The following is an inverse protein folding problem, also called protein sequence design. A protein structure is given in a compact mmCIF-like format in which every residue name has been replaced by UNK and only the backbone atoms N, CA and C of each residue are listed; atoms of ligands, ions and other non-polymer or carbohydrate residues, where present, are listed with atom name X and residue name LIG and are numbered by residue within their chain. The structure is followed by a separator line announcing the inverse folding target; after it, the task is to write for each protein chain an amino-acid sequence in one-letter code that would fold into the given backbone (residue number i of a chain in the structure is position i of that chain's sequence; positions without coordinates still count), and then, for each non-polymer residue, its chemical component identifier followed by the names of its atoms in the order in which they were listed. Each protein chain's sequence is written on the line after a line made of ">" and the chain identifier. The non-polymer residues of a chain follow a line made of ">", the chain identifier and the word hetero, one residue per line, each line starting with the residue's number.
data_IF_425293209667
#
_entry.id   IF_425293209667
#
_cell.length_a   1.000
_cell.length_b   1.000
_cell.length_c   1.000
_cell.angle_alpha   90.00
_cell.angle_beta   90.00
_cell.angle_gamma   90.00
#
_symmetry.space_group_name_H-M   'P 1'
#
loop_
_entity.id
_entity.type
_entity.pdbx_description
1 polymer ?
#
# COMPACT_ATOMS: atom_id res chain seq x y z
N UNK A 1 13.66 13.96 5.37
CA UNK A 1 14.42 12.22 4.94
C UNK A 1 12.55 11.72 4.18
N UNK A 2 12.53 11.22 3.92
CA UNK A 2 11.18 10.45 3.24
C UNK A 2 10.93 9.39 3.82
N UNK A 3 11.23 8.58 4.06
CA UNK A 3 11.04 7.56 5.21
C UNK A 3 11.77 7.41 6.47
N UNK A 4 11.32 7.20 7.54
CA UNK A 4 12.57 7.32 8.95
C UNK A 4 13.87 6.60 8.52
N UNK A 5 14.22 7.09 9.22
CA UNK A 5 15.85 6.54 9.06
C UNK A 5 15.96 5.13 9.69
N UNK A 6 15.07 5.03 10.52
CA UNK A 6 15.02 3.16 11.13
C UNK A 6 14.53 2.37 10.18
N UNK A 7 13.32 2.25 9.47
CA UNK A 7 12.46 2.10 8.79
C UNK A 7 13.36 1.50 7.16
N UNK A 8 14.23 2.21 6.93
CA UNK A 8 15.50 2.60 5.91
C UNK A 8 16.35 1.69 6.20
N UNK A 9 17.08 1.44 7.61
CA UNK A 9 18.02 0.60 7.99
C UNK A 9 17.58 -0.63 8.36
N UNK A 10 16.47 -0.81 8.75
CA UNK A 10 15.76 -2.34 9.23
C UNK A 10 15.15 -2.58 7.59
N UNK A 11 15.02 -2.23 6.65
CA UNK A 11 15.15 -2.34 5.00
C UNK A 11 15.89 -2.91 4.78
N UNK A 12 17.38 -2.03 4.50
CA UNK A 12 18.89 -2.82 4.16
C UNK A 12 18.92 -3.61 4.90
N UNK A 13 19.31 -3.95 6.49
CA UNK A 13 19.62 -5.06 6.72
C UNK A 13 18.91 -6.15 6.48
N UNK A 14 17.48 -6.25 6.89
CA UNK A 14 16.87 -7.52 6.28
C UNK A 14 17.48 -7.97 5.10
N UNK A 15 17.41 -6.84 3.75
CA UNK A 15 18.17 -6.93 2.42
C UNK A 15 19.47 -8.04 2.43
N UNK A 16 20.25 -7.27 2.96
CA UNK A 16 21.62 -7.81 3.21
C UNK A 16 21.57 -9.03 3.89
N UNK A 17 20.63 -9.33 5.23
CA UNK A 17 20.63 -10.68 5.25
C UNK A 17 20.06 -11.54 4.19
N UNK A 18 19.05 -11.52 3.37
CA UNK A 18 18.48 -12.52 2.51
C UNK A 18 19.63 -12.76 1.66
N UNK A 19 20.18 -11.24 0.76
CA UNK A 19 20.94 -11.39 -0.05
C UNK A 19 22.30 -12.94 0.29
N UNK A 20 22.63 -12.38 1.72
CA UNK A 20 23.90 -13.14 2.32
C UNK A 20 23.10 -14.77 2.20
N UNK A 21 22.22 -14.86 2.64
CA UNK A 21 21.29 -16.65 3.08
C UNK A 21 21.17 -16.73 1.12
N UNK A 22 21.30 -16.27 0.41
CA UNK A 22 21.37 -16.88 -1.38
C UNK A 22 19.70 -16.57 -1.10
N UNK A 23 18.97 -16.51 -0.40
CA UNK A 23 17.20 -16.10 -0.80
C UNK A 23 17.15 -15.73 -2.08
N UNK A 24 16.38 -16.17 -3.08
CA UNK A 24 16.64 -15.37 -4.55
C UNK A 24 14.62 -14.77 -4.27
N UNK A 25 13.82 -15.06 -3.75
CA UNK A 25 12.54 -14.66 -3.47
C UNK A 25 11.80 -14.94 -2.04
N UNK A 26 12.44 -13.59 -1.70
CA UNK A 26 11.97 -12.97 -0.10
C UNK A 26 10.59 -11.95 -0.27
N UNK A 27 10.00 -12.08 1.06
CA UNK A 27 8.72 -11.28 0.78
C UNK A 27 9.10 -10.05 1.33
N UNK A 28 8.77 -9.10 1.00
CA UNK A 28 8.91 -7.65 1.55
C UNK A 28 7.97 -7.14 2.43
N UNK A 29 6.60 -7.32 2.08
CA UNK A 29 5.47 -6.73 2.73
C UNK A 29 4.20 -8.13 2.97
N UNK A 30 3.91 -8.40 3.81
CA UNK A 30 3.05 -9.42 4.12
C UNK A 30 1.28 -8.79 3.79
N UNK A 31 1.05 -8.73 2.81
CA UNK A 31 -0.39 -8.60 2.91
C UNK A 31 -1.45 -9.44 3.89
N UNK A 32 -1.89 -9.17 5.34
CA UNK A 32 -2.27 -9.48 6.12
C UNK A 32 -4.10 -9.07 6.10
N UNK A 33 -4.81 -9.87 5.44
CA UNK A 33 -6.32 -9.95 5.48
C UNK A 33 -6.99 -10.19 6.85
N UNK A 34 -7.41 -9.82 8.47
CA UNK A 34 -7.61 -10.58 9.05
C UNK A 34 -9.30 -10.90 9.29
N UNK A 35 -9.87 -10.19 8.34
CA UNK A 35 -11.15 -10.09 8.49
C UNK A 35 -11.75 -9.57 6.74
N UNK A 36 -13.00 -9.91 6.06
CA UNK A 36 -13.42 -9.95 5.17
C UNK A 36 -14.80 -9.13 5.27
N UNK A 37 -14.79 -8.03 6.36
CA UNK A 37 -16.32 -7.46 7.04
C UNK A 37 -15.67 -5.96 6.61
N UNK A 38 -16.27 -5.35 6.44
CA UNK A 38 -16.14 -3.58 5.83
C UNK A 38 -17.63 -2.90 5.94
N UNK A 39 -17.28 -1.33 6.36
CA UNK A 39 -18.39 -0.94 6.56
C UNK A 39 -18.67 0.02 5.46
N UNK A 40 -18.02 0.13 4.44
CA UNK A 40 -18.01 -0.20 3.20
C UNK A 40 -18.49 -0.90 1.90
N UNK A 41 -18.58 -0.45 0.69
CA UNK A 41 -18.75 -1.38 -0.50
C UNK A 41 -18.08 -0.46 -1.58
N UNK A 42 -16.89 0.19 -1.82
CA UNK A 42 -16.35 0.96 -2.39
C UNK A 42 -16.23 0.27 -3.90
N UNK A 43 -16.28 1.50 -4.76
CA UNK A 43 -16.73 0.61 -6.12
C UNK A 43 -15.32 0.46 -6.79
N UNK A 44 -13.87 0.48 -6.36
CA UNK A 44 -12.78 -0.01 -6.32
C UNK A 44 -12.43 -1.36 -5.80
N UNK A 45 -13.35 -1.96 -4.58
CA UNK A 45 -13.25 -3.06 -3.87
C UNK A 45 -13.47 -4.38 -4.16
N UNK A 46 -13.33 -5.32 -4.26
CA UNK A 46 -13.43 -6.94 -4.59
C UNK A 46 -14.48 -7.17 -3.33
N UNK A 47 -15.53 -7.74 -3.50
CA UNK A 47 -16.91 -8.24 -3.07
C UNK A 47 -16.47 -9.07 -1.99
N UNK A 48 -15.55 -10.17 -2.36
CA UNK A 48 -15.08 -10.47 -1.05
C UNK A 48 -14.76 -9.97 -0.08
N UNK A 49 -14.26 -9.08 -0.05
CA UNK A 49 -13.76 -7.79 1.05
C UNK A 49 -14.85 -6.98 2.47
N UNK A 50 -16.27 -7.22 1.57
CA UNK A 50 -17.16 -6.52 2.68
C UNK A 50 -18.17 -7.22 2.59
N UNK A 51 -18.20 -8.53 2.28
CA UNK A 51 -19.38 -8.88 2.03
C UNK A 51 -19.30 -10.53 3.35
N UNK A 52 -18.08 -10.33 3.75
CA UNK A 52 -17.80 -11.48 4.60
C UNK A 52 -18.82 -11.35 6.09
N UNK A 53 -18.66 -12.56 6.83
CA UNK A 53 -18.81 -12.13 8.21
C UNK A 53 -17.96 -11.99 9.21
N UNK A 54 -18.20 -11.16 10.22
CA UNK A 54 -17.21 -10.82 11.32
C UNK A 54 -16.53 -12.84 12.12
N UNK A 55 -17.47 -13.19 12.54
CA UNK A 55 -17.23 -14.44 12.72
C UNK A 55 -16.30 -15.06 11.89
N UNK A 56 -16.34 -15.09 10.57
CA UNK A 56 -14.97 -15.73 9.99
C UNK A 56 -13.82 -14.81 10.03
N UNK A 57 -13.77 -14.36 10.97
CA UNK A 57 -12.31 -13.22 11.54
C UNK A 57 -11.01 -14.31 11.18
N UNK A 58 -9.83 -13.90 11.24
CA UNK A 58 -8.94 -14.81 11.44
C UNK A 58 -8.63 -14.62 13.04
N UNK A 59 -8.26 -15.77 14.04
CA UNK A 59 -7.58 -15.71 15.60
C UNK A 59 -6.49 -14.76 15.25
N UNK A 60 -6.25 -14.37 16.44
CA UNK A 60 -4.78 -13.31 16.43
C UNK A 60 -3.82 -14.38 16.46
N UNK A 61 -3.98 -15.93 17.06
CA UNK A 61 -2.44 -16.74 16.68
C UNK A 61 -2.36 -16.97 15.41
N UNK A 62 -3.47 -16.84 14.27
CA UNK A 62 -3.22 -17.58 12.95
C UNK A 62 -2.67 -16.32 12.41
N UNK A 63 -3.05 -14.98 12.57
CA UNK A 63 -2.46 -13.99 12.36
C UNK A 63 -0.48 -13.61 12.48
N UNK A 64 -0.17 -14.16 13.97
CA UNK A 64 0.69 -14.52 14.17
C UNK A 64 1.54 -15.90 13.80
N UNK A 65 1.16 -16.65 13.19
CA UNK A 65 1.63 -17.92 12.23
C UNK A 65 2.26 -17.39 11.09
N UNK A 66 0.80 -16.44 10.60
CA UNK A 66 0.96 -16.75 9.03
C UNK A 66 2.16 -15.36 9.29
N UNK A 67 2.82 -14.16 10.13
CA UNK A 67 3.16 -13.08 10.11
C UNK A 67 5.06 -13.67 10.66
N UNK A 68 5.21 -14.65 10.81
CA UNK A 68 6.23 -15.66 11.08
C UNK A 68 6.83 -16.62 10.23
N UNK A 69 5.76 -17.30 9.88
CA UNK A 69 5.97 -17.76 8.22
C UNK A 69 6.50 -17.08 7.33
N UNK A 70 5.67 -16.04 6.82
CA UNK A 70 6.04 -15.47 5.90
C UNK A 70 7.45 -14.68 6.14
N UNK A 71 7.46 -14.23 7.40
CA UNK A 71 9.31 -13.59 7.70
C UNK A 71 8.94 -12.05 7.01
N UNK A 72 8.34 -11.35 6.56
CA UNK A 72 8.32 -10.10 5.99
C UNK A 72 8.82 -9.05 6.54
N UNK A 73 9.36 -8.28 6.72
CA UNK A 73 9.55 -7.24 7.51
C UNK A 73 8.69 -6.09 7.56
N UNK A 74 7.72 -6.13 7.03
CA UNK A 74 6.52 -5.32 7.36
C UNK A 74 5.20 -6.19 6.77
N UNK A 75 4.12 -5.43 7.69
CA UNK A 75 2.81 -6.58 7.54
C UNK A 75 1.53 -5.07 7.35
N UNK A 76 1.13 -5.18 6.63
CA UNK A 76 0.13 -4.02 5.61
C UNK A 76 -1.49 -5.07 6.56
N UNK A 77 -1.88 -4.49 7.33
CA UNK A 77 -3.14 -4.59 7.78
C UNK A 77 -4.52 -4.29 6.88
N UNK A 78 -4.98 -5.21 6.04
CA UNK A 78 -5.83 -4.66 5.23
C UNK A 78 -7.18 -5.69 5.33
N UNK A 79 -7.57 -6.20 4.03
CA UNK A 79 -8.76 -7.19 4.02
C UNK A 79 -10.12 -5.86 3.72
N UNK A 80 -11.19 -6.13 4.96
CA UNK A 80 -12.35 -5.33 5.00
C UNK A 80 -11.60 -4.37 5.66
N UNK A 81 -12.38 -3.76 6.93
CA UNK A 81 -11.67 -2.77 7.65
C UNK A 81 -11.59 -2.82 8.47
N UNK A 82 -9.89 -2.92 9.07
CA UNK A 82 -9.18 -2.98 10.21
C UNK A 82 -9.66 -2.98 11.21
N UNK A 83 -10.21 -1.69 11.91
CA UNK A 83 -10.53 -0.59 12.40
C UNK A 83 -11.62 -1.69 13.00
N UNK A 84 -12.45 -2.56 12.42
CA UNK A 84 -13.69 -3.20 12.93
C UNK A 84 -13.10 -4.77 13.60
N UNK A 85 -11.89 -4.76 13.02
CA UNK A 85 -10.99 -6.34 13.68
C UNK A 85 -11.23 -6.00 15.35
N UNK A 86 -11.63 -6.82 15.93
CA UNK A 86 -11.58 -7.06 17.74
C UNK A 86 -10.44 -6.47 18.22
N UNK A 87 -9.37 -7.61 17.92
CA UNK A 87 -8.12 -8.00 18.31
C UNK A 87 -6.99 -6.69 17.78
N UNK A 88 -7.31 -5.79 16.96
CA UNK A 88 -6.48 -4.64 16.20
C UNK A 88 -5.42 -4.65 17.35
N UNK A 89 -5.75 -4.04 17.73
CA UNK A 89 -4.35 -3.46 19.28
C UNK A 89 -3.77 -4.76 19.33
N UNK A 90 -3.91 -5.38 19.65
CA UNK A 90 -2.91 -6.89 20.01
C UNK A 90 -2.07 -7.46 19.09
N UNK A 91 -3.10 -6.76 17.90
CA UNK A 91 -2.38 -7.83 16.53
C UNK A 91 -0.81 -6.70 16.43
N UNK A 92 -1.44 -5.23 16.07
CA UNK A 92 -0.30 -4.12 16.20
C UNK A 92 0.78 -4.15 16.99
N UNK A 93 0.55 -4.69 18.79
CA UNK A 93 1.46 -4.74 19.76
C UNK A 93 2.17 -5.90 19.32
N UNK A 94 1.72 -7.03 19.03
CA UNK A 94 2.28 -8.48 18.40
C UNK A 94 3.33 -8.14 17.15
N UNK A 95 3.03 -7.38 16.25
CA UNK A 95 4.23 -7.32 15.04
C UNK A 95 5.07 -6.50 15.30
N UNK A 96 4.40 -5.48 16.35
CA UNK A 96 5.75 -4.90 17.09
C UNK A 96 7.07 -5.24 17.72
N UNK A 97 6.59 -5.97 18.73
CA UNK A 97 7.35 -7.01 19.25
C UNK A 97 7.81 -8.00 18.76
N UNK A 98 7.52 -8.37 17.25
CA UNK A 98 8.09 -9.23 16.29
C UNK A 98 9.49 -8.31 15.56
N UNK A 99 9.50 -6.81 16.03
CA UNK A 99 10.24 -6.27 15.24
C UNK A 99 10.22 -5.82 14.09
N UNK A 100 8.44 -5.53 13.53
CA UNK A 100 8.34 -5.74 12.09
C UNK A 100 7.51 -4.34 12.29
N UNK A 101 7.32 -3.66 11.07
CA UNK A 101 6.43 -2.40 10.81
C UNK A 101 5.30 -2.90 10.35
N UNK A 102 4.08 -2.25 11.38
CA UNK A 102 2.99 -2.31 11.01
C UNK A 102 2.14 -1.02 9.85
N UNK A 103 2.04 -1.17 9.44
CA UNK A 103 0.40 -0.37 8.78
C UNK A 103 -0.68 -0.48 8.44
N UNK A 104 -1.34 0.08 8.90
CA UNK A 104 -2.75 -0.30 9.22
C UNK A 104 -3.76 1.00 8.02
N UNK A 105 -4.10 0.16 7.07
CA UNK A 105 -4.66 0.23 6.08
C UNK A 105 -6.27 0.55 6.52
N UNK A 106 -6.71 1.87 6.12
CA UNK A 106 -7.75 2.23 6.75
C UNK A 106 -8.86 3.26 6.29
N UNK A 107 -10.43 3.23 6.55
CA UNK A 107 -10.71 3.95 5.68
C UNK A 107 -11.04 5.30 6.43
N UNK A 108 -10.51 5.11 7.40
CA UNK A 108 -10.38 6.44 8.44
C UNK A 108 -12.08 6.58 9.21
N UNK A 109 -13.05 6.12 9.27
CA UNK A 109 -14.25 6.37 9.98
C UNK A 109 -13.96 5.98 11.62
N UNK A 110 -13.53 5.09 11.20
CA UNK A 110 -13.76 5.03 13.37
C UNK A 110 -11.91 4.78 13.68
N UNK A 111 -11.32 5.76 13.18
CA UNK A 111 -10.19 6.03 13.47
C UNK A 111 -9.86 6.72 15.00
N UNK A 112 -11.36 7.55 15.33
CA UNK A 112 -11.05 8.16 16.97
C UNK A 112 -11.55 7.37 17.75
N UNK A 113 -12.05 5.83 17.54
CA UNK A 113 -12.53 4.75 18.47
C UNK A 113 -10.98 4.06 18.72
N UNK A 114 -10.13 3.76 17.33
CA UNK A 114 -8.87 3.24 17.56
C UNK A 114 -8.02 4.11 18.22
N UNK A 115 -8.04 5.70 18.39
CA UNK A 115 -6.90 6.43 19.13
C UNK A 115 -7.14 6.45 20.31
N UNK A 116 -8.48 5.72 20.70
CA UNK A 116 -8.71 5.74 22.33
C UNK A 116 -8.10 4.67 22.97
N UNK A 117 -7.96 3.82 21.92
CA UNK A 117 -7.56 2.30 22.45
C UNK A 117 -5.48 2.37 22.25
N UNK A 118 -5.09 2.28 21.13
CA UNK A 118 -4.08 2.34 20.59
C UNK A 118 -2.74 3.74 21.07
N UNK A 119 -1.44 3.24 21.08
CA UNK A 119 -0.76 4.97 21.20
C UNK A 119 0.44 4.99 20.03
N UNK A 120 0.67 5.61 19.54
CA UNK A 120 1.77 5.98 18.59
C UNK A 120 3.16 5.23 18.92
N UNK A 121 3.57 4.80 18.03
CA UNK A 121 4.66 3.70 17.77
C UNK A 121 5.32 3.97 16.73
N UNK A 122 6.98 4.39 16.98
CA UNK A 122 7.95 4.61 15.71
C UNK A 122 7.90 3.36 14.74
N UNK A 123 7.03 2.25 14.83
CA UNK A 123 7.10 1.14 14.03
C UNK A 123 5.38 1.30 13.23
N UNK A 124 4.63 2.08 13.80
CA UNK A 124 2.90 1.90 13.64
C UNK A 124 2.98 2.96 12.48
N UNK A 125 2.37 3.03 11.44
CA UNK A 125 2.12 3.84 10.09
C UNK A 125 0.39 3.45 10.11
N UNK A 126 -0.23 4.73 10.23
CA UNK A 126 -1.78 4.83 9.62
C UNK A 126 -2.04 5.00 8.38
N UNK A 127 -2.26 4.42 7.47
CA UNK A 127 -2.07 4.68 6.42
C UNK A 127 -4.08 4.80 5.73
N UNK A 128 -4.37 5.84 5.63
CA UNK A 128 -5.53 6.61 5.09
C UNK A 128 -6.29 6.82 4.12
N UNK A 129 -7.00 5.72 3.69
CA UNK A 129 -7.39 6.07 2.26
C UNK A 129 -7.98 7.22 1.56
N UNK A 130 -7.74 7.93 0.84
CA UNK A 130 -8.08 8.86 0.05
C UNK A 130 -8.11 9.26 -1.31
N UNK A 131 -8.89 8.82 -2.02
CA UNK A 131 -9.10 9.10 -3.60
C UNK A 131 -9.27 10.04 -4.59
N UNK A 132 -9.38 11.72 -3.77
CA UNK A 132 -9.74 12.30 -4.87
C UNK A 132 -9.87 13.73 -3.55
N UNK A 133 -10.79 14.56 -3.90
CA UNK A 133 -11.19 15.96 -3.05
C UNK A 133 -12.61 15.55 -2.68
N UNK A 134 -13.25 15.89 -1.90
CA UNK A 134 -14.52 15.27 -1.47
C UNK A 134 -15.73 15.04 -2.08
N UNK A 135 -15.61 15.44 -3.12
CA UNK A 135 -16.62 14.74 -4.10
C UNK A 135 -16.28 13.45 -4.93
N UNK A 136 -15.05 13.38 -4.92
CA UNK A 136 -14.07 12.02 -5.78
C UNK A 136 -14.82 11.05 -5.23
N UNK A 137 -13.92 11.25 -3.57
CA UNK A 137 -13.72 10.32 -2.43
C UNK A 137 -14.85 9.81 -2.08
N UNK A 138 -16.30 10.18 -1.86
CA UNK A 138 -17.20 10.19 -1.32
C UNK A 138 -18.41 9.38 -2.26
N UNK A 139 -17.59 9.88 -3.87
CA UNK A 139 -18.59 9.13 -5.28
C UNK A 139 -17.61 7.60 -4.99
N UNK A 140 -16.68 7.43 -4.50
CA UNK A 140 -15.46 6.19 -5.03
C UNK A 140 -16.25 5.61 -3.99
N UNK A 141 -16.23 5.93 -2.37
CA UNK A 141 -16.27 4.88 -1.64
C UNK A 141 -18.25 4.72 -1.44
N UNK A 142 -18.67 5.24 -2.11
CA UNK A 142 -19.84 5.16 -2.19
C UNK A 142 -20.60 5.23 -1.11
N UNK A 143 -20.04 6.55 -0.43
CA UNK A 143 -20.99 7.04 0.74
C UNK A 143 -20.72 8.27 1.29
N UNK A 144 -21.19 9.08 1.20
CA UNK A 144 -21.12 10.72 1.92
C UNK A 144 -20.74 10.37 3.26
N UNK A 145 -19.75 11.75 3.63
CA UNK A 145 -19.00 11.92 4.35
C UNK A 145 -18.01 11.11 5.19
N UNK A 146 -17.48 10.20 4.21
CA UNK A 146 -16.66 9.90 4.22
C UNK A 146 -14.88 9.99 4.42
N UNK A 147 -15.07 11.24 3.26
CA UNK A 147 -14.27 12.32 3.22
C UNK A 147 -13.42 12.92 4.61
N UNK A 148 -14.87 13.91 5.48
CA UNK A 148 -14.75 14.53 6.80
C UNK A 148 -14.30 13.38 7.15
N UNK A 149 -14.78 12.17 7.97
CA UNK A 149 -14.38 11.60 8.93
C UNK A 149 -12.63 10.86 8.47
N UNK A 150 -12.36 10.78 7.19
CA UNK A 150 -10.56 10.60 7.00
C UNK A 150 -10.21 11.93 7.45
N UNK A 151 -10.62 13.04 6.82
CA UNK A 151 -9.43 14.26 7.14
C UNK A 151 -9.33 13.98 8.54
N UNK A 152 -10.62 14.06 9.39
CA UNK A 152 -10.79 14.49 11.30
C UNK A 152 -10.00 13.33 11.14
N UNK A 153 -9.90 12.52 10.78
CA UNK A 153 -8.65 11.27 11.87
C UNK A 153 -7.51 11.33 10.98
N UNK A 154 -7.12 12.06 9.96
CA UNK A 154 -5.62 12.67 9.81
C UNK A 154 -5.46 13.32 10.96
N UNK A 155 -5.82 14.47 10.69
CA UNK A 155 -5.93 15.41 11.81
C UNK A 155 -5.69 15.13 13.08
N UNK A 156 -6.18 14.15 13.45
CA UNK A 156 -6.53 13.84 14.69
C UNK A 156 -4.86 12.64 15.56
N UNK A 157 -4.77 11.80 14.49
CA UNK A 157 -3.92 11.28 14.38
C UNK A 157 -2.05 11.81 14.40
N UNK A 158 -2.14 12.80 13.44
CA UNK A 158 -1.09 14.15 13.86
C UNK A 158 -0.81 14.60 14.75
N UNK A 159 -1.89 15.20 15.55
CA UNK A 159 -2.48 15.94 16.30
C UNK A 159 -1.72 15.14 17.21
N UNK A 160 -2.40 13.36 17.90
CA UNK A 160 -1.73 12.53 18.98
C UNK A 160 -0.07 11.74 18.57
N UNK A 161 0.56 12.47 17.57
CA UNK A 161 2.09 11.88 17.15
C UNK A 161 2.09 10.39 16.75
N UNK A 162 1.04 10.38 15.81
CA UNK A 162 1.42 8.99 14.76
C UNK A 162 1.84 9.22 13.85
N UNK A 163 2.30 8.02 13.33
CA UNK A 163 2.79 8.67 11.61
C UNK A 163 1.95 8.42 10.53
N UNK A 164 1.36 9.21 10.35
CA UNK A 164 -0.11 9.04 9.24
C UNK A 164 0.45 9.33 7.70
N UNK A 165 0.05 8.72 7.15
CA UNK A 165 0.11 8.62 5.24
C UNK A 165 -0.92 8.43 5.02
N UNK A 166 -1.29 8.66 3.74
CA UNK A 166 -2.58 8.16 2.68
C UNK A 166 -1.83 7.56 1.27
N UNK A 167 -3.14 6.82 1.03
CA UNK A 167 -3.21 5.62 0.27
C UNK A 167 -4.28 6.00 -0.89
N UNK A 168 -3.77 6.41 -2.45
CA UNK A 168 -4.73 6.84 -3.09
C UNK A 168 -4.55 5.99 -4.21
N UNK A 169 -6.06 5.28 -4.47
CA UNK A 169 -6.21 4.85 -5.89
C UNK A 169 -6.43 5.79 -6.96
N UNK A 170 -5.95 6.09 -8.19
CA UNK A 170 -6.31 7.22 -9.12
C UNK A 170 -7.01 6.51 -10.17
N UNK A 171 -8.48 7.09 -10.52
CA UNK A 171 -9.30 6.14 -10.88
C UNK A 171 -9.62 7.56 -12.21
N UNK A 172 -10.84 6.99 -12.80
CA UNK A 172 -10.35 7.36 -14.17
C UNK A 172 -11.19 8.99 -13.90
N UNK A 173 -12.25 9.28 -13.46
CA UNK A 173 -12.65 9.75 -12.59
C UNK A 173 -11.61 11.39 -11.78
N UNK A 174 -10.76 10.67 -11.53
CA UNK A 174 -9.71 11.64 -10.86
C UNK A 174 -9.02 12.55 -11.93
N UNK A 175 -9.59 13.61 -11.71
CA UNK A 175 -8.66 14.33 -12.84
C UNK A 175 -7.05 14.80 -12.40
N UNK A 176 -6.08 15.25 -13.22
CA UNK A 176 -4.92 15.00 -13.22
C UNK A 176 -4.63 16.94 -12.48
N UNK A 177 -5.67 17.60 -12.38
CA UNK A 177 -5.57 18.71 -11.94
C UNK A 177 -5.95 18.80 -10.40
N UNK A 178 -7.27 17.48 -9.85
CA UNK A 178 -7.93 17.31 -9.05
C UNK A 178 -6.31 16.24 -8.15
N UNK A 179 -5.71 15.75 -8.59
CA UNK A 179 -4.60 14.85 -7.93
C UNK A 179 -3.82 15.76 -7.51
N UNK A 180 -3.52 17.16 -8.12
CA UNK A 180 -2.66 18.39 -8.12
C UNK A 180 -2.77 18.89 -6.41
N UNK A 181 -4.27 19.12 -6.66
CA UNK A 181 -5.30 19.84 -5.28
C UNK A 181 -5.06 19.14 -4.58
N UNK A 182 -5.23 18.13 -4.35
CA UNK A 182 -5.82 16.63 -3.14
C UNK A 182 -4.02 16.44 -2.53
N UNK A 183 -3.15 16.56 -3.46
CA UNK A 183 -1.49 16.06 -2.70
C UNK A 183 -1.13 17.49 -1.81
N UNK A 184 -1.73 19.19 -2.67
CA UNK A 184 -1.57 20.40 -1.92
C UNK A 184 -1.84 20.08 -0.87
N UNK A 185 -3.39 19.57 -0.35
CA UNK A 185 -4.34 19.77 0.59
C UNK A 185 -4.14 18.87 1.72
N UNK A 186 -3.78 17.34 1.38
CA UNK A 186 -2.85 16.41 2.16
C UNK A 186 -1.56 16.63 2.49
N UNK A 187 -0.88 18.02 1.49
CA UNK A 187 0.66 18.36 2.27
C UNK A 187 0.55 19.11 3.45
N UNK A 188 -0.31 20.12 3.33
CA UNK A 188 -0.81 21.25 4.17
C UNK A 188 -1.15 20.43 5.49
N UNK A 189 -1.95 19.64 5.62
CA UNK A 189 -2.78 18.54 6.59
C UNK A 189 -1.01 17.97 7.64
N UNK A 190 -0.11 18.18 6.48
CA UNK A 190 1.65 17.71 7.31
C UNK A 190 1.01 16.05 7.41
N UNK A 191 0.70 15.25 6.36
CA UNK A 191 0.72 14.14 6.55
C UNK A 191 2.17 13.52 6.55
N UNK A 192 2.54 12.16 7.04
CA UNK A 192 4.11 12.11 6.40
C UNK A 192 4.34 11.41 5.27
N UNK A 193 3.41 10.73 4.39
CA UNK A 193 3.72 10.25 3.12
C UNK A 193 2.20 10.61 2.40
N UNK A 194 2.19 10.22 0.85
CA UNK A 194 1.30 10.41 -0.02
C UNK A 194 1.46 9.27 -0.79
N UNK A 195 0.64 8.04 -0.92
CA UNK A 195 0.79 7.32 -2.16
C UNK A 195 -0.02 7.35 -2.89
N UNK A 196 0.18 7.02 -3.92
CA UNK A 196 -0.20 7.21 -5.45
C UNK A 196 -0.07 5.81 -6.50
N UNK A 197 -1.21 5.23 -6.37
CA UNK A 197 -1.14 3.76 -6.89
C UNK A 197 -2.66 4.22 -8.07
N UNK A 198 -2.16 3.87 -9.52
CA UNK A 198 -3.17 3.32 -10.36
C UNK A 198 -4.45 2.77 -10.09
N UNK A 199 -5.75 3.03 -10.42
CA UNK A 199 -6.67 2.28 -10.55
C UNK A 199 -6.64 0.97 -11.62
N UNK A 200 -6.65 -0.29 -11.21
CA UNK A 200 -6.40 -1.19 -12.40
C UNK A 200 -7.44 -2.04 -12.56
N UNK A 201 -7.77 -2.24 -13.79
CA UNK A 201 -8.89 -2.88 -13.83
C UNK A 201 -8.30 -3.98 -14.56
N UNK A 202 -9.37 -5.37 -13.20
CA UNK A 202 -8.76 -6.80 -13.15
C UNK A 202 -10.24 -6.92 -12.82
N UNK A 203 -9.98 -8.74 -13.39
CA UNK A 203 -11.05 -9.78 -13.44
C UNK A 203 -12.39 -9.29 -12.97
N UNK A 204 -12.17 -9.47 -11.26
CA UNK A 204 -13.30 -9.03 -10.59
C UNK A 204 -14.42 -7.93 -10.55
N UNK A 205 -13.86 -7.26 -11.24
CA UNK A 205 -14.41 -5.57 -11.41
C UNK A 205 -14.70 -5.66 -12.97
N UNK A 206 -15.01 -6.59 -13.44
CA UNK A 206 -14.76 -6.65 -14.92
C UNK A 206 -16.72 -6.03 -15.48
N UNK A 207 -16.91 -5.14 -16.32
CA UNK A 207 -18.10 -4.20 -16.23
C UNK A 207 -17.95 -2.99 -15.40
N UNK A 208 -17.05 -2.93 -14.66
CA UNK A 208 -17.24 -0.92 -13.98
C UNK A 208 -16.20 -0.04 -15.11
N UNK A 209 -16.51 0.99 -15.16
CA UNK A 209 -15.75 1.82 -16.09
C UNK A 209 -14.59 3.05 -15.70
N UNK A 210 -14.65 2.29 -13.92
CA UNK A 210 -13.76 3.55 -13.35
C UNK A 210 -12.09 3.21 -13.42
N UNK A 211 -12.11 2.16 -14.05
CA UNK A 211 -10.58 1.17 -13.98
C UNK A 211 -9.81 2.43 -15.03
N UNK A 212 -8.72 2.45 -15.23
CA UNK A 212 -7.67 2.82 -15.91
C UNK A 212 -6.83 1.65 -16.86
N UNK A 213 -6.88 1.83 -18.02
CA UNK A 213 -6.25 0.64 -18.98
C UNK A 213 -4.55 1.36 -18.68
N UNK A 214 -3.92 0.31 -19.08
CA UNK A 214 -1.92 0.72 -19.61
C UNK A 214 -1.80 2.56 -19.84
N UNK A 215 -2.62 2.63 -21.24
CA UNK A 215 -2.18 4.12 -21.55
C UNK A 215 -2.79 5.42 -21.32
N UNK A 216 -3.91 5.20 -20.28
CA UNK A 216 -4.22 6.20 -19.47
C UNK A 216 -3.61 6.15 -18.31
N UNK A 217 -3.38 5.04 -17.60
CA UNK A 217 -1.96 4.74 -16.37
C UNK A 217 -0.69 5.73 -16.66
N UNK A 218 -0.73 5.62 -18.12
CA UNK A 218 1.33 6.41 -18.74
C UNK A 218 0.81 7.85 -18.49
N UNK A 219 -0.59 8.43 -18.96
CA UNK A 219 -0.78 9.72 -19.26
C UNK A 219 -1.08 10.01 -17.78
N UNK A 220 -1.65 9.82 -17.02
CA UNK A 220 -1.96 9.98 -15.31
C UNK A 220 -0.69 10.36 -14.99
N UNK A 221 0.22 9.41 -14.82
CA UNK A 221 0.99 8.87 -14.15
C UNK A 221 2.61 9.49 -14.88
N UNK A 222 2.60 10.32 -15.52
CA UNK A 222 3.74 11.58 -16.42
C UNK A 222 3.28 11.95 -15.27
N UNK A 223 2.27 12.87 -15.23
CA UNK A 223 2.11 14.11 -14.40
C UNK A 223 2.15 13.67 -12.74
N UNK A 224 1.89 12.98 -12.49
CA UNK A 224 2.05 12.20 -10.93
C UNK A 224 3.69 12.40 -10.82
N UNK A 225 4.29 11.98 -11.86
CA UNK A 225 5.91 12.03 -12.10
C UNK A 225 6.57 13.67 -11.47
N UNK A 226 5.60 14.29 -12.10
CA UNK A 226 6.43 15.90 -12.39
C UNK A 226 5.92 16.35 -10.98
N UNK A 227 4.80 15.81 -10.52
CA UNK A 227 4.12 16.52 -9.10
C UNK A 227 4.95 16.01 -8.29
N UNK A 228 5.28 14.72 -8.27
CA UNK A 228 6.77 14.26 -6.93
C UNK A 228 7.42 15.06 -6.85
N UNK A 229 8.19 15.98 -7.87
CA UNK A 229 9.25 16.58 -8.10
C UNK A 229 9.30 18.09 -7.29
N UNK A 230 7.66 18.33 -7.12
CA UNK A 230 7.68 19.47 -6.42
C UNK A 230 6.81 18.73 -5.01
N UNK A 231 5.79 18.13 -4.89
CA UNK A 231 5.62 17.69 -3.67
C UNK A 231 6.34 16.71 -2.70
N UNK A 232 7.01 16.84 -2.33
CA UNK A 232 7.93 15.93 -1.55
C UNK A 232 7.35 14.29 -0.76
N UNK A 233 6.28 15.20 -0.57
CA UNK A 233 5.19 14.15 0.37
C UNK A 233 4.66 13.26 -0.31
N UNK A 234 4.61 13.11 -1.83
CA UNK A 234 4.23 11.87 -2.63
C UNK A 234 5.69 10.85 -2.29
N UNK A 235 5.00 9.98 -1.33
CA UNK A 235 5.96 8.54 -0.91
C UNK A 235 5.95 7.39 -2.01
N UNK A 236 5.63 8.00 -3.28
CA UNK A 236 5.83 6.68 -4.06
C UNK A 236 7.26 6.82 -4.42
N UNK A 237 7.58 5.62 -5.13
CA UNK A 237 9.25 5.81 -5.46
C UNK A 237 9.37 6.32 -6.72
N UNK A 238 10.18 7.20 -6.89
CA UNK A 238 10.53 8.18 -8.43
C UNK A 238 10.92 6.68 -9.54
N UNK A 239 11.36 5.39 -9.34
CA UNK A 239 11.75 4.70 -10.12
C UNK A 239 9.94 3.70 -10.51
N UNK A 240 9.71 3.10 -9.66
CA UNK A 240 8.03 3.09 -9.63
C UNK A 240 6.99 4.13 -10.44
N UNK A 241 7.22 5.41 -9.69
CA UNK A 241 6.23 6.17 -10.82
C UNK A 241 6.90 6.42 -12.35
N UNK A 242 8.21 6.56 -12.61
CA UNK A 242 8.82 6.30 -14.20
C UNK A 242 8.28 4.71 -14.88
N UNK A 243 7.89 3.49 -13.86
CA UNK A 243 7.86 2.72 -15.00
C UNK A 243 5.71 3.09 -15.28
N UNK A 244 4.79 3.53 -13.71
CA UNK A 244 3.85 3.95 -14.24
C UNK A 244 3.68 4.71 -15.62
N UNK A 245 3.94 5.59 -15.32
CA UNK A 245 4.34 6.47 -16.46
C UNK A 245 4.80 5.61 -17.78
N UNK A 246 5.18 4.82 -18.11
CA UNK A 246 5.72 4.05 -19.27
C UNK A 246 7.09 4.10 -19.74
N UNK A 247 7.95 5.42 -18.87
CA UNK A 247 9.39 5.50 -19.08
C UNK A 247 10.50 4.41 -18.43
N UNK A 248 9.87 3.42 -17.92
CA UNK A 248 10.18 2.06 -17.98
C UNK A 248 9.75 1.09 -17.58
N UNK A 249 10.52 -0.16 -17.63
CA UNK A 249 10.15 -1.99 -17.31
C UNK A 249 10.36 -2.49 -16.28
N UNK A 250 9.73 -3.15 -15.83
CA UNK A 250 9.93 -4.48 -14.50
C UNK A 250 9.20 -5.21 -14.83
N UNK A 251 9.75 -6.68 -14.78
CA UNK A 251 9.09 -8.04 -14.17
C UNK A 251 8.41 -7.60 -12.63
N UNK A 252 7.23 -8.33 -12.59
CA UNK A 252 6.58 -8.47 -11.85
C UNK A 252 7.10 -9.32 -10.39
N UNK A 253 7.25 -9.10 -9.11
CA UNK A 253 7.39 -9.54 -8.00
C UNK A 253 6.50 -10.04 -7.20
N UNK A 254 5.24 -11.08 -7.89
CA UNK A 254 4.51 -11.19 -6.80
C UNK A 254 4.41 -11.99 -5.06
N UNK A 255 5.86 -12.65 -5.44
CA UNK A 255 6.32 -13.02 -4.04
C UNK A 255 6.46 -12.43 -2.98
N UNK A 256 6.92 -10.84 -3.93
CA UNK A 256 7.34 -9.71 -2.60
C UNK A 256 6.07 -9.12 -2.09
N UNK A 257 4.73 -9.53 -2.27
CA UNK A 257 3.44 -9.05 -1.32
C UNK A 257 2.57 -10.01 -1.36
N UNK A 258 3.15 -11.46 -0.87
CA UNK A 258 2.28 -12.38 -0.62
C UNK A 258 0.81 -11.99 0.85
N UNK A 259 -0.16 -12.11 0.29
CA UNK A 259 -1.59 -12.43 1.27
C UNK A 259 -1.96 -13.34 1.82
N UNK A 260 -2.23 -13.30 3.20
CA UNK A 260 -2.79 -13.82 4.16
C UNK A 260 -4.13 -13.91 4.32
N UNK A 261 -5.21 -14.17 4.21
CA UNK A 261 -6.78 -14.37 4.45
C UNK A 261 -7.33 -15.34 5.24
N UNK A 262 -8.94 -14.99 5.70
CA UNK A 262 -9.71 -16.32 6.35
C UNK A 262 -9.08 -17.63 5.65
N UNK A 263 -9.21 -16.85 4.12
CA UNK A 263 -9.58 -18.08 3.35
C UNK A 263 -8.04 -19.07 3.37
N UNK A 264 -7.04 -18.67 3.45
CA UNK A 264 -5.68 -19.07 3.72
C UNK A 264 -4.57 -17.84 2.63
N UNK A 265 -3.34 -18.56 2.51
CA UNK A 265 -2.23 -17.72 1.50
C UNK A 265 -3.15 -18.19 0.09
N UNK A 266 -3.17 -16.48 -0.46
CA UNK A 266 -3.48 -16.64 -2.10
C UNK A 266 -2.69 -16.50 -2.68
N UNK A 267 -2.85 -16.54 -3.64
CA UNK A 267 -1.77 -17.63 -5.29
C UNK A 267 -2.64 -16.67 -6.05
N UNK A 268 -1.69 -16.36 -7.47
CA UNK A 268 -0.68 -15.64 -7.29
C UNK A 268 -0.19 -14.86 -6.48
N UNK A 269 -1.41 -13.74 -7.13
CA UNK A 269 -1.36 -12.58 -6.14
C UNK A 269 -2.92 -11.86 -5.91
N UNK A 270 -3.27 -10.89 -5.00
CA UNK A 270 -3.93 -10.33 -4.90
C UNK A 270 -4.88 -10.16 -5.45
N UNK A 271 -4.87 -9.88 -6.75
CA UNK A 271 -5.48 -9.22 -7.83
C UNK A 271 -6.49 -10.55 -8.74
N UNK A 272 -5.45 -11.46 -9.12
CA UNK A 272 -5.78 -12.44 -9.39
C UNK A 272 -6.56 -13.95 -8.83
N UNK A 273 -7.47 -14.26 -9.39
CA UNK A 273 -8.38 -15.18 -8.66
C UNK A 273 -7.56 -16.83 -8.77
N UNK A 274 -7.29 -17.04 -8.23
CA UNK A 274 -5.88 -18.27 -7.72
C UNK A 274 -6.54 -19.15 -7.49
N UNK A 275 -5.80 -19.85 -6.48
CA UNK A 275 -6.08 -20.73 -5.24
C UNK A 275 -5.54 -20.47 -4.27
N UNK A 276 -6.06 -20.52 -3.38
CA UNK A 276 -5.91 -20.52 -1.46
C UNK A 276 -4.93 -22.25 -1.19
N UNK A 277 -4.19 -21.46 -0.57
CA UNK A 277 -3.15 -22.91 -0.09
C UNK A 277 -3.25 -22.69 1.54
N UNK A 278 -3.48 -23.68 2.21
CA UNK A 278 -3.14 -23.90 3.50
C UNK A 278 -2.24 -23.47 4.54
N UNK A 279 -0.95 -23.64 3.71
CA UNK A 279 0.13 -23.39 4.67
C UNK A 279 1.38 -22.22 3.93
N UNK A 280 2.37 -21.88 4.21
CA UNK A 280 2.93 -21.31 3.39
C UNK A 280 3.79 -22.26 2.61
N UNK A 281 3.99 -23.41 2.98
CA UNK A 281 5.19 -24.22 2.12
C UNK A 281 4.68 -24.68 1.28
N UNK A 282 2.84 -24.98 1.41
CA UNK A 282 2.35 -25.18 -0.01
C UNK A 282 2.08 -23.89 -0.85
N UNK A 283 1.74 -22.65 -0.70
CA UNK A 283 1.68 -21.39 -1.00
C UNK A 283 2.83 -21.22 -1.86
N UNK A 284 4.04 -21.11 -1.36
CA UNK A 284 5.45 -21.06 -1.89
C UNK A 284 5.84 -21.95 -2.90
N UNK A 285 5.60 -23.26 -2.38
CA UNK A 285 6.33 -24.52 -3.77
C UNK A 285 4.77 -24.60 -5.00
N UNK A 286 4.08 -24.13 -4.37
CA UNK A 286 2.66 -24.51 -5.50
C UNK A 286 2.47 -23.62 -6.33
N UNK A 287 2.91 -22.37 -6.62
CA UNK A 287 3.17 -20.98 -7.57
C UNK A 287 4.06 -21.22 -8.51
N UNK A 288 4.00 -21.49 -9.63
CA UNK A 288 5.23 -20.82 -10.20
C UNK A 288 5.13 -19.65 -10.66
N UNK A 289 6.52 -19.19 -10.38
CA UNK A 289 6.67 -17.67 -9.80
C UNK A 289 7.51 -17.16 -11.11
N UNK A 290 8.05 -17.96 -11.53
CA UNK A 290 8.51 -17.78 -12.97
C UNK A 290 8.14 -16.93 -14.19
N UNK A 291 6.78 -18.16 -14.71
CA UNK A 291 5.69 -17.60 -15.31
C UNK A 291 4.73 -16.53 -14.58
N UNK A 292 4.67 -16.30 -13.36
CA UNK A 292 4.49 -14.81 -12.74
C UNK A 292 4.65 -13.40 -12.58
N UNK A 293 6.38 -13.70 -12.72
CA UNK A 293 7.02 -13.00 -12.60
C UNK A 293 7.11 -12.38 -14.35
N UNK A 294 7.62 -13.58 -15.47
CA UNK A 294 7.50 -13.06 -16.87
C UNK A 294 6.29 -12.30 -17.01
N UNK A 295 5.37 -12.21 -16.72
CA UNK A 295 3.85 -11.23 -16.84
C UNK A 295 3.12 -11.88 -18.65
N UNK A 296 3.60 -13.47 -18.29
CA UNK A 296 3.03 -14.22 -19.40
C UNK A 296 1.39 -14.35 -19.31
N UNK A 297 1.01 -14.30 -18.61
CA UNK A 297 -0.41 -13.96 -18.57
C UNK A 297 -1.04 -12.74 -18.30
N UNK A 298 -2.36 -13.34 -19.47
CA UNK A 298 -2.91 -12.36 -20.46
C UNK A 298 -3.64 -10.95 -19.04
N UNK A 299 -3.88 -11.60 -18.08
CA UNK A 299 -4.29 -10.87 -17.07
C UNK A 299 -3.78 -9.67 -16.29
N UNK A 300 -2.06 -9.76 -16.51
CA UNK A 300 -1.01 -9.05 -16.09
C UNK A 300 -0.81 -8.19 -16.89
N UNK A 301 -1.12 -8.13 -18.56
CA UNK A 301 -0.76 -7.12 -19.70
C UNK A 301 -1.17 -5.88 -19.20
N UNK A 302 -1.98 -5.38 -18.54
CA UNK A 302 -2.47 -3.48 -17.99
C UNK A 302 -1.84 -3.47 -16.96
N UNK A 303 -1.43 -4.80 -15.68
CA UNK A 303 -1.07 -4.35 -14.66
C UNK A 303 -0.15 -3.33 -14.41
N UNK A 304 -0.16 -2.34 -13.56
CA UNK A 304 1.11 -1.15 -13.12
C UNK A 304 0.73 -1.11 -11.92
N UNK A 305 0.19 -2.25 -10.95
CA UNK A 305 0.14 -2.23 -9.10
C UNK A 305 1.70 -1.99 -8.23
N UNK A 306 1.26 -1.35 -7.57
CA UNK A 306 2.73 -0.68 -6.74
C UNK A 306 2.93 -2.37 -6.13
N UNK A 307 2.13 -2.78 -5.40
CA UNK A 307 2.34 -4.06 -4.99
C UNK A 307 3.09 -4.97 -5.63
N UNK A 308 2.64 -5.09 -6.55
CA UNK A 308 3.71 -5.87 -7.53
C UNK A 308 5.04 -5.09 -8.06
N UNK A 309 5.46 -4.09 -8.18
CA UNK A 309 6.60 -3.47 -8.58
C UNK A 309 6.90 -2.62 -8.10
N UNK A 310 6.87 -1.94 -6.95
CA UNK A 310 7.45 -1.70 -6.01
C UNK A 310 9.00 -2.87 -4.85
N UNK A 311 8.40 -3.60 -5.30
CA UNK A 311 9.21 -5.11 -4.77
C UNK A 311 10.00 -5.05 -5.63
N UNK A 312 9.80 -5.05 -6.98
CA UNK A 312 10.56 -4.90 -8.19
C UNK A 312 11.26 -3.84 -8.28
N UNK A 313 11.52 -2.57 -7.67
CA UNK A 313 12.32 -1.64 -7.96
C UNK A 313 13.43 -2.21 -6.50
N UNK A 314 12.64 -2.44 -5.53
CA UNK A 314 13.85 -2.78 -4.24
C UNK A 314 14.97 -3.72 -4.92
N UNK A 315 14.00 -5.12 -5.40
CA UNK A 315 15.08 -5.84 -6.18
C UNK A 315 15.93 -5.76 -7.04
N UNK A 316 15.66 -4.74 -8.12
CA UNK A 316 16.45 -4.32 -9.39
C UNK A 316 17.80 -3.41 -8.64
N UNK A 317 17.69 -2.57 -7.48
CA UNK A 317 17.82 -1.13 -7.39
C UNK A 317 19.63 -1.40 -6.98
N UNK A 318 19.99 -2.68 -6.53
CA UNK A 318 21.39 -3.32 -6.71
C UNK A 318 22.24 -3.41 -8.23
N UNK A 319 21.75 -3.16 -9.12
CA UNK A 319 21.90 -3.28 -10.28
C UNK A 319 22.18 -1.96 -11.57
N UNK A 320 21.98 -1.38 -10.71
CA UNK A 320 22.05 0.48 -11.59
C UNK A 320 22.90 1.42 -10.08
N UNK A 321 24.03 1.84 -10.80
CA UNK A 321 24.46 2.69 -9.64
C UNK A 321 23.38 4.10 -9.85
N UNK A 322 23.06 4.44 -10.94
CA UNK A 322 22.39 5.52 -11.36
C UNK A 322 21.01 5.91 -10.33
N UNK A 323 20.14 4.38 -10.49
CA UNK A 323 18.88 4.31 -10.09
C UNK A 323 19.68 3.56 -8.42
N UNK A 324 20.49 3.17 -8.03
CA UNK A 324 21.01 3.76 -6.33
C UNK A 324 20.87 4.89 -6.30
N UNK A 325 21.86 6.19 -7.00
CA UNK A 325 21.53 7.31 -6.52
C UNK A 325 20.49 7.79 -6.86
N UNK A 326 19.57 8.01 -7.68
CA UNK A 326 18.14 8.44 -7.56
C UNK A 326 17.47 8.04 -6.53
N UNK A 327 17.26 6.95 -6.09
CA UNK A 327 16.55 6.39 -4.80
C UNK A 327 17.31 6.94 -3.09
N UNK A 328 18.57 7.20 -2.88
CA UNK A 328 19.22 8.33 -2.26
C UNK A 328 19.01 9.47 -2.14
N UNK A 329 19.12 10.03 -3.61
CA UNK A 329 18.64 11.32 -3.26
C UNK A 329 17.73 11.59 -3.24
N UNK A 330 16.13 10.97 -3.33
CA UNK A 330 15.30 10.87 -3.03
C UNK A 330 14.56 10.86 -1.37
N UNK A 331 15.64 9.44 -1.06
CA UNK A 331 15.33 9.34 0.60
C UNK A 331 16.20 10.95 1.26
N UNK A 332 16.73 11.33 0.62
CA UNK A 332 17.18 12.27 1.10
C UNK A 332 16.54 13.87 1.20
N UNK A 333 15.86 13.68 0.26
CA UNK A 333 15.16 15.36 0.36
C UNK A 333 14.65 15.14 1.68
N UNK A 334 14.37 16.73 1.96
CA UNK A 334 14.15 17.42 3.01
C UNK A 334 12.40 17.55 2.70
N UNK A 335 11.91 16.79 4.02
CA UNK A 335 10.07 16.65 3.29
C UNK A 335 9.32 18.22 4.39
N UNK A 336 10.26 18.57 5.43
CA UNK A 336 9.86 19.47 6.75
C UNK A 336 9.83 21.17 5.53
N UNK A 337 10.96 20.74 4.85
CA UNK A 337 10.89 22.40 4.61
C UNK A 337 10.39 22.81 3.35
N UNK A 338 9.52 21.89 2.48
CA UNK A 338 8.22 22.14 1.66
C UNK A 338 7.29 22.88 1.42
N UNK A 339 6.72 23.11 2.70
CA UNK A 339 5.63 24.10 3.01
C UNK A 339 6.14 25.70 2.81
N UNK A 340 7.45 25.96 3.20
CA UNK A 340 8.44 26.85 3.03
C UNK A 340 8.71 27.41 1.45
N UNK A 341 8.29 26.62 0.64
CA UNK A 341 8.88 26.57 -0.51
C UNK A 341 7.58 26.71 -1.25
N UNK A 342 6.27 26.04 -1.28
CA UNK A 342 5.15 26.53 -1.71
C UNK A 342 4.66 27.99 -1.38
N UNK A 343 4.76 28.13 -0.06
CA UNK A 343 4.43 29.50 0.17
C UNK A 343 5.20 30.64 -0.71
N UNK A 344 6.36 30.83 -1.71
CA UNK A 344 7.17 31.42 -1.89
C UNK A 344 7.42 31.08 -3.59
N UNK A 345 6.52 30.53 -4.32
CA UNK A 345 6.17 30.80 -5.87
C UNK A 345 4.81 30.70 -5.85
#
# INVERSE_FOLDING_TARGET
>A
MRFPLHVATDMIGWQLRNWWAGNKRVPVVLMLEPLHTCNLACIGCSPERYTGDLKDRLPLEKCFEAIDECGAPMVSICGGEPTIYPELVELIEGIIERRKHAIMCTNGILLDRFYRKARPHKRLTINVHVDGMRETHDFVVDREGVWDKAVEGIKEGKRLGYYVCTNTTVFRETSVDEIEEMVAFLSELDVDGILLSPGYHYEKLAGQDHFLFRDEIHEKFKRVLELSRRYPKISSTPLFLEFAAGLRDYPCTPWGNPTYTPKGWKGPCYLIEGKYYGSWKEFFAGVDWDYWESRQDPRCHNCKMHSGFEPSVVRKLGGSPRDMLTMARWQLTDVRNSASRLAKA
#
